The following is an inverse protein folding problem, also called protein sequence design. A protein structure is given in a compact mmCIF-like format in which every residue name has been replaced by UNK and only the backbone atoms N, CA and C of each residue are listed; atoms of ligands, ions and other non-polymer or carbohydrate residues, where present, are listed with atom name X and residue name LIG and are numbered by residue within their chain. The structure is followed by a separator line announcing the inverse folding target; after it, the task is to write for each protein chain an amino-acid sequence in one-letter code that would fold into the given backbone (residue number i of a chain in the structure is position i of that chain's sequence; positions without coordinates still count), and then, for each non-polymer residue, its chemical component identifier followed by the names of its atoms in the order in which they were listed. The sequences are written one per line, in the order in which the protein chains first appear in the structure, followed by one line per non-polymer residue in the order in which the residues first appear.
data_IF_791174033177
#
_entry.id   IF_791174033177
#
_cell.length_a   1.000
_cell.length_b   1.000
_cell.length_c   1.000
_cell.angle_alpha   90.00
_cell.angle_beta   90.00
_cell.angle_gamma   90.00
#
_symmetry.space_group_name_H-M   'P 1'
#
loop_
_entity.id
_entity.type
_entity.pdbx_description
1 polymer ?
#
# COMPACT_ATOMS: atom_id res chain seq x y z
N UNK A 1 -2.96 -3.52 -12.18
CA UNK A 1 -3.04 -3.77 -11.05
C UNK A 1 -1.58 -2.81 -10.41
N UNK A 2 -2.04 -2.31 -9.56
CA UNK A 2 -0.96 -1.81 -8.93
C UNK A 2 -0.94 -2.18 -7.47
N UNK A 3 0.57 -2.79 -7.16
CA UNK A 3 0.71 -3.02 -5.45
C UNK A 3 1.35 -1.70 -5.00
N UNK A 4 0.77 -0.37 -3.88
CA UNK A 4 1.45 -0.12 -2.80
C UNK A 4 2.43 -0.79 -1.70
N UNK A 5 3.88 -0.68 -2.05
CA UNK A 5 4.40 -1.28 -1.11
C UNK A 5 4.95 -0.65 -0.14
N UNK A 6 4.35 -0.50 0.77
CA UNK A 6 5.11 -0.21 2.35
C UNK A 6 6.22 -0.74 3.03
N UNK A 7 6.17 -1.89 2.85
CA UNK A 7 7.04 -2.87 3.50
C UNK A 7 8.37 -3.34 2.45
N UNK A 8 9.23 -4.00 3.06
CA UNK A 8 10.52 -3.95 2.52
C UNK A 8 10.69 -4.33 0.64
N UNK A 9 11.49 -3.88 -0.10
CA UNK A 9 11.18 -3.82 -1.54
C UNK A 9 11.15 -5.84 -1.85
N UNK A 10 10.01 -5.92 -3.11
CA UNK A 10 9.51 -7.25 -3.29
C UNK A 10 10.74 -7.56 -3.80
N UNK A 11 11.19 -9.30 -3.89
CA UNK A 11 12.16 -9.73 -4.19
C UNK A 11 11.50 -10.27 -5.75
N UNK A 12 12.49 -10.78 -6.38
CA UNK A 12 12.48 -10.86 -8.04
C UNK A 12 10.99 -12.12 -8.00
N UNK A 13 11.41 -13.12 -6.94
CA UNK A 13 10.53 -14.20 -6.88
C UNK A 13 9.40 -13.94 -6.20
N UNK A 14 9.03 -13.35 -5.51
CA UNK A 14 7.98 -13.38 -5.40
C UNK A 14 6.97 -12.54 -6.02
N UNK A 15 7.31 -11.26 -6.83
CA UNK A 15 6.80 -10.34 -8.14
C UNK A 15 6.48 -11.65 -9.03
N UNK A 16 7.42 -12.23 -9.50
CA UNK A 16 6.70 -13.73 -10.42
C UNK A 16 6.15 -14.25 -9.55
N UNK A 17 5.65 -14.95 -8.47
CA UNK A 17 4.35 -15.68 -7.97
C UNK A 17 3.31 -14.61 -8.08
N UNK A 18 3.42 -12.97 -7.99
CA UNK A 18 1.95 -12.46 -8.15
C UNK A 18 1.54 -11.99 -9.80
N UNK A 19 3.05 -12.56 -10.53
CA UNK A 19 2.89 -12.01 -12.16
C UNK A 19 2.19 -13.97 -12.60
N UNK A 20 2.45 -14.68 -11.93
CA UNK A 20 1.53 -15.45 -12.41
C UNK A 20 0.32 -16.03 -11.83
N UNK A 21 0.14 -15.58 -10.41
CA UNK A 21 -1.55 -15.50 -10.11
C UNK A 21 -2.23 -14.16 -10.80
N UNK A 22 -1.98 -13.31 -11.11
CA UNK A 22 -2.42 -12.15 -12.06
C UNK A 22 -2.69 -12.62 -13.27
N UNK A 23 -1.84 -13.43 -14.08
CA UNK A 23 -2.04 -13.43 -15.55
C UNK A 23 -0.98 -12.35 -15.96
N UNK A 24 -0.67 -11.24 -15.58
CA UNK A 24 0.53 -10.36 -16.04
C UNK A 24 1.14 -9.62 -14.99
N UNK A 25 2.50 -8.87 -15.23
CA UNK A 25 3.25 -8.14 -14.26
C UNK A 25 2.27 -6.83 -13.29
N UNK A 26 2.52 -6.79 -12.32
CA UNK A 26 1.53 -6.05 -11.45
C UNK A 26 3.02 -4.64 -11.66
N UNK A 27 1.81 -2.94 -11.76
CA UNK A 27 2.76 -1.99 -11.35
C UNK A 27 3.05 -1.96 -9.92
N UNK A 28 4.33 -2.00 -9.43
CA UNK A 28 4.96 -1.98 -7.90
C UNK A 28 5.10 -0.48 -7.72
N UNK A 29 5.02 -0.06 -6.76
CA UNK A 29 4.96 1.44 -6.05
C UNK A 29 5.62 1.16 -4.88
N UNK A 30 6.79 1.09 -4.71
CA UNK A 30 7.80 1.30 -3.56
C UNK A 30 7.59 2.38 -2.61
N UNK A 31 7.00 2.45 -1.45
CA UNK A 31 6.79 3.70 -0.83
C UNK A 31 7.63 3.55 0.52
N UNK A 32 8.33 4.51 0.60
CA UNK A 32 9.08 3.83 1.87
C UNK A 32 8.37 4.61 3.10
N UNK A 33 8.02 3.49 4.42
CA UNK A 33 7.37 3.65 5.19
C UNK A 33 8.89 4.37 6.40
N UNK A 34 8.92 5.19 6.99
CA UNK A 34 9.84 5.75 7.96
C UNK A 34 9.34 5.92 9.33
N UNK A 35 8.63 5.42 9.96
CA UNK A 35 8.42 5.38 11.55
C UNK A 35 9.11 6.37 12.17
N UNK A 36 9.05 7.84 12.33
CA UNK A 36 9.16 8.93 13.47
C UNK A 36 8.36 8.89 14.72
N UNK A 37 8.75 7.84 15.57
CA UNK A 37 7.81 7.80 16.88
C UNK A 37 7.43 8.90 17.34
N UNK A 38 8.07 10.30 17.00
CA UNK A 38 7.46 11.27 17.92
C UNK A 38 6.20 11.92 17.05
N UNK A 39 6.06 11.44 16.04
CA UNK A 39 4.91 11.84 14.82
C UNK A 39 3.89 11.16 15.25
N UNK A 40 2.71 12.01 14.96
CA UNK A 40 1.46 11.57 15.37
C UNK A 40 1.25 10.61 14.01
N UNK A 41 0.37 9.03 14.10
CA UNK A 41 0.57 8.40 13.42
C UNK A 41 -0.39 8.88 12.33
N UNK A 42 -1.11 9.15 12.53
CA UNK A 42 -2.41 9.74 11.14
C UNK A 42 -1.41 10.75 10.54
N UNK A 43 -0.81 11.60 10.85
CA UNK A 43 0.27 12.19 9.82
C UNK A 43 0.98 11.59 8.70
N UNK A 44 1.58 10.68 9.54
CA UNK A 44 2.20 9.62 8.59
C UNK A 44 1.60 9.11 8.06
N UNK A 45 0.37 8.26 7.78
CA UNK A 45 -0.74 7.78 7.31
C UNK A 45 -1.12 8.68 6.46
N UNK A 46 -1.38 9.51 6.50
CA UNK A 46 -2.11 10.69 5.58
C UNK A 46 -0.62 10.91 4.36
N UNK A 47 0.34 11.27 4.78
CA UNK A 47 1.60 11.30 3.63
C UNK A 47 1.78 9.90 3.01
N UNK A 48 1.81 8.91 3.70
CA UNK A 48 2.08 7.93 3.44
C UNK A 48 1.05 7.69 2.06
N UNK A 49 0.06 7.61 2.19
CA UNK A 49 -1.35 7.75 1.42
C UNK A 49 -1.02 8.73 -0.31
N UNK A 50 -0.60 9.91 0.78
CA UNK A 50 0.01 10.95 -0.88
C UNK A 50 1.05 10.43 -1.84
N UNK A 51 1.68 9.67 -0.69
CA UNK A 51 3.14 9.44 -1.66
C UNK A 51 2.64 8.54 -2.74
N UNK A 52 1.95 7.97 -2.81
CA UNK A 52 1.03 6.62 -3.77
C UNK A 52 0.92 7.77 -4.98
N UNK A 53 1.01 8.77 -4.96
CA UNK A 53 0.40 9.45 -6.25
C UNK A 53 -0.79 9.27 -6.69
N UNK A 54 -1.83 8.64 -6.37
CA UNK A 54 -2.85 8.28 -7.01
C UNK A 54 -4.27 9.45 -6.86
N UNK A 55 -4.53 10.15 -7.73
CA UNK A 55 -6.22 10.83 -7.43
C UNK A 55 -7.09 10.18 -6.47
N UNK A 56 -8.73 10.89 -6.33
CA UNK A 56 -9.92 10.52 -5.87
C UNK A 56 -9.73 9.39 -6.72
N UNK A 57 -10.53 9.42 -7.93
CA UNK A 57 -10.77 8.36 -9.02
C UNK A 57 -9.71 7.07 -9.06
N UNK A 58 -9.24 7.35 -9.25
CA UNK A 58 -7.77 6.16 -8.73
C UNK A 58 -7.48 5.29 -7.77
N UNK A 59 -8.09 6.55 -6.71
CA UNK A 59 -8.21 5.72 -5.25
C UNK A 59 -9.22 4.64 -5.01
N UNK A 60 -10.46 5.12 -5.99
CA UNK A 60 -11.87 4.32 -6.20
C UNK A 60 -11.43 3.43 -7.20
N UNK A 61 -11.35 3.61 -8.32
CA UNK A 61 -11.51 2.90 -9.27
C UNK A 61 -10.32 1.95 -9.86
N UNK A 62 -9.25 1.92 -9.32
CA UNK A 62 -7.85 1.34 -10.01
C UNK A 62 -7.85 0.14 -9.10
N UNK A 63 -7.71 -1.58 -9.54
CA UNK A 63 -7.13 -1.92 -8.63
C UNK A 63 -5.81 -2.06 -8.08
N UNK A 64 -6.17 -1.98 -6.78
CA UNK A 64 -4.86 -1.65 -6.09
C UNK A 64 -4.79 -3.03 -4.91
N UNK A 65 -3.29 -3.54 -4.69
CA UNK A 65 -2.95 -4.39 -3.54
C UNK A 65 -1.95 -3.84 -2.73
N UNK A 66 -2.51 -3.82 -1.46
CA UNK A 66 -1.61 -2.98 -0.50
C UNK A 66 -0.44 -3.85 0.42
N UNK A 67 0.52 -3.55 0.31
CA UNK A 67 1.93 -4.31 1.14
C UNK A 67 1.54 -3.72 2.44
N UNK A 68 1.18 -4.02 3.79
CA UNK A 68 1.28 -3.08 4.68
C UNK A 68 2.71 -2.86 5.33
N UNK A 69 3.05 -1.70 5.92
CA UNK A 69 4.36 -1.81 6.49
C UNK A 69 4.73 -2.85 7.84
N UNK A 70 3.78 -3.44 8.17
CA UNK A 70 3.81 -4.40 9.01
C UNK A 70 4.45 -3.91 10.30
N UNK A 71 4.44 -2.89 10.57
CA UNK A 71 4.53 -2.38 12.08
C UNK A 71 3.00 -1.70 12.50
N UNK A 72 2.67 -3.08 13.42
CA UNK A 72 1.01 -2.77 14.14
C UNK A 72 0.26 -1.22 13.83
N UNK A 73 0.42 -0.53 14.93
CA UNK A 73 0.31 0.90 14.91
C UNK A 73 -0.15 1.47 13.61
N UNK A 74 1.06 1.63 12.59
CA UNK A 74 1.10 2.21 11.53
C UNK A 74 0.20 1.49 10.63
N UNK A 75 0.07 0.23 10.76
CA UNK A 75 -0.62 -0.26 9.67
C UNK A 75 -2.27 0.07 9.64
N UNK A 76 -2.51 0.07 11.09
CA UNK A 76 -3.99 -0.07 11.60
C UNK A 76 -4.44 1.46 11.28
N UNK A 77 -3.74 2.63 11.27
CA UNK A 77 -3.68 4.05 10.96
C UNK A 77 -3.90 4.08 9.55
N UNK A 78 -3.07 3.36 8.70
CA UNK A 78 -2.71 3.54 7.38
C UNK A 78 -3.95 3.08 6.46
N UNK A 79 -4.28 1.54 7.12
CA UNK A 79 -5.47 1.04 6.49
C UNK A 79 -6.84 1.81 6.81
N UNK A 80 -7.07 2.58 7.90
CA UNK A 80 -8.10 3.67 8.09
C UNK A 80 -7.88 4.43 6.88
N UNK A 81 -6.86 4.71 6.75
CA UNK A 81 -6.65 6.44 5.59
C UNK A 81 -6.69 5.89 4.74
N UNK A 82 -6.66 4.66 3.66
CA UNK A 82 -7.05 3.70 2.70
C UNK A 82 -8.09 3.89 2.36
N UNK A 83 -8.97 2.86 3.80
CA UNK A 83 -10.50 3.10 3.51
C UNK A 83 -11.10 4.10 3.17
N UNK A 84 -10.81 5.20 3.98
CA UNK A 84 -11.39 7.11 3.70
C UNK A 84 -11.20 6.87 2.25
N UNK A 85 -10.08 7.00 1.27
CA UNK A 85 -10.09 7.29 -0.09
C UNK A 85 -10.72 6.41 -1.10
N UNK A 86 -10.57 4.93 -0.57
CA UNK A 86 -11.30 4.05 -1.23
C UNK A 86 -12.90 4.07 -1.36
N UNK A 87 -13.39 4.19 -0.41
CA UNK A 87 -14.67 3.49 0.08
C UNK A 87 -14.80 2.63 0.25
N UNK A 88 -13.73 1.40 0.43
CA UNK A 88 -14.11 0.46 1.03
C UNK A 88 -12.09 -0.48 1.46
N UNK A 89 -12.58 -1.72 1.27
CA UNK A 89 -11.14 -1.94 2.40
C UNK A 89 -10.08 -2.57 1.12
N UNK A 90 -9.01 -2.13 1.31
CA UNK A 90 -8.26 -2.83 0.07
C UNK A 90 -8.11 -4.63 -0.13
N UNK A 91 -7.25 -5.26 -0.30
CA UNK A 91 -6.61 -6.13 -1.65
C UNK A 91 -5.65 -6.29 -0.41
N UNK A 92 -5.30 -7.14 0.99
CA UNK A 92 -3.96 -7.12 1.53
C UNK A 92 -3.23 -8.35 1.01
N UNK A 93 -1.47 -7.86 0.61
CA UNK A 93 -0.91 -8.84 0.14
C UNK A 93 -0.49 -9.39 1.37
N UNK A 94 -0.32 -11.06 1.40
CA UNK A 94 0.23 -11.80 2.77
C UNK A 94 1.04 -12.35 1.81
N UNK A 95 2.23 -12.17 2.64
CA UNK A 95 3.69 -13.09 2.03
C UNK A 95 3.96 -13.40 3.47
#
# INVERSE_FOLDING_TARGET
MIILNYAHPLTNAIIAQITALLGAPPEVREIPSQSDRQRPLAEVAAELVDAAQLDSTAWQTQPLIINPPWLAPLTIVLLGEIHGRMGHFPTILNI
#
